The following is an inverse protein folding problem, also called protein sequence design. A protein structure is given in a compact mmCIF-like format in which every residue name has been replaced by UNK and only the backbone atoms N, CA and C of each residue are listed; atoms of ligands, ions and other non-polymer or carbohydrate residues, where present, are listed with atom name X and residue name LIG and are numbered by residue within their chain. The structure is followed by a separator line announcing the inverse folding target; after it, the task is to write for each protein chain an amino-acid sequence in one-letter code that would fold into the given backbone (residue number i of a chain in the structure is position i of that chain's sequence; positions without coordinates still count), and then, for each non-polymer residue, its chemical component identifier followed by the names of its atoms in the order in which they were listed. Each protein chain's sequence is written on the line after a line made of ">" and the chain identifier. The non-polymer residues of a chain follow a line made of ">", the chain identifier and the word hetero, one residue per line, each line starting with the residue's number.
data_IF_569264199594
#
_entry.id   IF_569264199594
#
_cell.length_a   1.000
_cell.length_b   1.000
_cell.length_c   1.000
_cell.angle_alpha   90.00
_cell.angle_beta   90.00
_cell.angle_gamma   90.00
#
_symmetry.space_group_name_H-M   'P 1'
#
loop_
_entity.id
_entity.type
_entity.pdbx_description
1 polymer ?
#
# COMPACT_ATOMS: atom_id res chain seq x y z
N UNK A 1 -24.24 -8.93 -5.76
CA UNK A 1 -23.06 -7.67 -5.63
C UNK A 1 -22.30 -8.08 -4.54
N UNK A 2 -20.73 -7.98 -5.25
CA UNK A 2 -19.58 -8.30 -3.99
C UNK A 2 -19.95 -7.03 -3.16
N UNK A 3 -19.27 -7.27 -1.90
CA UNK A 3 -18.98 -6.28 -0.42
C UNK A 3 -17.67 -5.58 -0.87
N UNK A 4 -17.92 -4.34 -0.22
CA UNK A 4 -16.45 -3.66 -0.11
C UNK A 4 -16.38 -3.04 1.35
N UNK A 5 -15.57 -3.47 1.94
CA UNK A 5 -15.50 -3.72 3.37
C UNK A 5 -14.43 -2.41 3.77
N UNK A 6 -14.08 -1.61 4.80
CA UNK A 6 -12.92 -0.48 4.83
C UNK A 6 -12.56 -1.37 6.10
N UNK A 7 -11.51 -0.96 6.40
CA UNK A 7 -10.83 -1.61 7.53
C UNK A 7 -9.73 -0.08 8.08
N UNK A 8 -10.64 0.00 9.51
CA UNK A 8 -9.82 1.59 9.89
C UNK A 8 -9.38 1.33 11.33
N UNK A 9 -8.52 1.66 11.61
CA UNK A 9 -7.71 1.62 12.91
C UNK A 9 -6.26 2.32 12.90
N UNK A 10 -5.41 2.08 14.40
CA UNK A 10 -4.39 2.89 14.67
C UNK A 10 -3.11 1.26 14.26
N UNK A 11 -2.10 1.39 14.32
CA UNK A 11 -0.79 0.81 13.08
C UNK A 11 -0.76 -0.23 14.95
N UNK A 12 -0.01 -1.45 14.22
CA UNK A 12 -0.70 -2.69 14.79
C UNK A 12 -1.69 -3.34 15.45
N UNK A 13 -2.96 -2.64 15.23
CA UNK A 13 -4.17 -3.45 15.96
C UNK A 13 -4.64 -4.73 15.24
N UNK A 14 -3.91 -5.20 14.16
CA UNK A 14 -4.01 -6.21 13.45
C UNK A 14 -5.04 -5.82 11.94
N UNK A 15 -5.02 -4.92 12.11
CA UNK A 15 -5.63 -4.96 10.39
C UNK A 15 -5.26 -5.78 9.24
N UNK A 16 -3.72 -5.79 9.29
CA UNK A 16 -2.84 -6.93 7.79
C UNK A 16 -3.15 -8.24 8.39
N UNK A 17 -3.18 -8.35 9.38
CA UNK A 17 -4.05 -10.06 10.14
C UNK A 17 -5.17 -9.83 9.78
N UNK A 18 -6.10 -9.35 9.90
CA UNK A 18 -7.66 -9.25 9.87
C UNK A 18 -7.60 -10.11 8.14
N UNK A 19 -7.23 -8.69 7.80
CA UNK A 19 -7.03 -9.08 6.16
C UNK A 19 -6.67 -10.16 5.85
N UNK A 20 -5.60 -10.59 5.68
CA UNK A 20 -4.70 -11.76 5.57
C UNK A 20 -5.58 -13.27 6.23
N UNK A 21 -6.17 -13.70 7.28
CA UNK A 21 -7.02 -13.84 7.22
C UNK A 21 -8.48 -14.33 6.59
N UNK A 22 -8.47 -13.39 6.21
CA UNK A 22 -10.04 -13.27 5.89
C UNK A 22 -9.91 -13.69 4.15
N UNK A 23 -9.03 -13.28 4.11
CA UNK A 23 -8.38 -13.76 2.22
C UNK A 23 -8.34 -15.40 2.20
N UNK A 24 -7.49 -15.82 3.36
CA UNK A 24 -7.53 -17.24 3.28
C UNK A 24 -8.80 -17.85 3.69
N UNK A 25 -9.82 -17.42 4.42
CA UNK A 25 -11.21 -18.09 4.61
C UNK A 25 -12.35 -17.83 4.07
N UNK A 26 -12.19 -16.82 3.05
CA UNK A 26 -13.41 -16.20 1.97
C UNK A 26 -12.45 -15.68 0.62
N UNK A 27 -13.34 -15.98 -0.12
CA UNK A 27 -13.08 -15.59 -1.16
C UNK A 27 -13.54 -13.95 -1.76
N UNK A 28 -12.37 -13.23 -1.41
CA UNK A 28 -12.13 -12.28 -1.49
C UNK A 28 -10.63 -11.95 -1.59
N UNK A 29 -10.46 -10.17 -2.02
CA UNK A 29 -9.04 -9.57 -2.37
C UNK A 29 -8.62 -8.55 -1.72
N UNK A 30 -7.34 -8.44 -0.92
CA UNK A 30 -7.57 -6.86 -0.20
C UNK A 30 -6.76 -6.27 -0.97
N UNK A 31 -7.04 -4.91 -0.80
CA UNK A 31 -6.32 -3.48 -1.45
C UNK A 31 -6.07 -3.06 -0.76
N UNK A 32 -4.72 -2.64 -0.28
CA UNK A 32 -4.31 -2.01 0.72
C UNK A 32 -3.84 -0.12 -0.63
N UNK A 33 -4.34 1.01 0.28
CA UNK A 33 -4.45 1.99 -0.44
C UNK A 33 -2.58 2.50 -0.63
N UNK A 34 -1.51 1.88 -0.04
CA UNK A 34 -0.31 2.22 0.12
C UNK A 34 0.30 1.44 -0.96
N UNK A 35 -0.23 -0.06 -1.48
CA UNK A 35 0.27 -0.74 -2.91
C UNK A 35 0.82 0.61 -3.47
N UNK A 36 0.17 0.92 -4.13
CA UNK A 36 0.58 2.05 -5.47
C UNK A 36 1.77 2.40 -4.87
N UNK A 37 1.58 3.52 -3.47
CA UNK A 37 3.00 4.00 -3.75
C UNK A 37 4.33 3.11 -3.26
N UNK A 38 4.16 1.86 -2.83
CA UNK A 38 5.02 0.50 -2.74
C UNK A 38 5.36 0.41 -3.85
N UNK A 39 4.90 -0.16 -4.84
CA UNK A 39 5.26 -0.09 -5.94
C UNK A 39 6.19 0.80 -7.37
N UNK A 40 5.62 2.29 -6.75
CA UNK A 40 6.53 3.01 -7.31
C UNK A 40 7.48 3.37 -6.82
N UNK A 41 8.37 2.87 -4.87
CA UNK A 41 9.26 3.02 -4.34
C UNK A 41 9.99 2.03 -5.21
N UNK A 42 9.43 0.33 -5.42
CA UNK A 42 10.44 -0.52 -6.00
C UNK A 42 10.62 -0.55 -7.39
N UNK A 43 10.14 0.40 -7.88
CA UNK A 43 10.27 1.38 -9.50
C UNK A 43 11.47 2.00 -9.37
N UNK A 44 11.19 2.97 -8.62
CA UNK A 44 12.16 4.19 -8.62
C UNK A 44 13.70 3.36 -7.64
N UNK A 45 13.45 2.64 -6.69
CA UNK A 45 15.22 1.96 -6.71
C UNK A 45 15.40 0.86 -7.22
N UNK A 46 14.87 0.44 -8.24
CA UNK A 46 15.08 -1.05 -8.96
C UNK A 46 14.88 -1.99 -7.98
N UNK A 47 14.07 -2.61 -6.95
CA UNK A 47 13.62 -3.10 -6.62
C UNK A 47 12.71 -4.66 -7.24
N UNK A 48 12.91 -5.79 -6.79
CA UNK A 48 12.33 -7.23 -7.06
C UNK A 48 11.47 -7.28 -6.32
N UNK A 49 11.45 -7.48 -5.30
CA UNK A 49 10.67 -7.85 -4.38
C UNK A 49 10.14 -6.59 -2.86
N UNK A 50 9.28 -6.50 -2.63
CA UNK A 50 8.53 -5.95 -2.05
C UNK A 50 9.34 -5.81 -0.25
N UNK A 51 9.81 -7.06 -0.15
CA UNK A 51 10.35 -7.21 0.87
C UNK A 51 11.76 -6.17 1.52
N UNK A 52 12.28 -5.89 0.35
CA UNK A 52 13.30 -4.91 -0.09
C UNK A 52 12.85 -3.13 -0.14
N UNK A 53 11.63 -3.49 -0.61
CA UNK A 53 11.05 -1.99 -0.01
C UNK A 53 10.49 -1.87 1.87
N UNK A 54 10.26 -3.05 2.56
CA UNK A 54 10.54 -2.87 3.29
C UNK A 54 11.29 -2.76 4.20
N UNK A 55 13.03 -3.58 4.11
CA UNK A 55 13.88 -3.38 4.69
C UNK A 55 14.24 -1.76 4.66
N UNK A 56 13.83 -1.40 3.00
CA UNK A 56 14.24 0.56 3.13
C UNK A 56 13.57 1.11 4.16
N UNK A 57 12.09 0.98 3.89
CA UNK A 57 11.26 1.41 5.37
C UNK A 57 11.41 1.46 6.68
N UNK A 58 12.73 0.32 7.23
CA UNK A 58 13.10 -0.22 8.47
C UNK A 58 14.47 0.16 8.43
N UNK A 59 14.92 0.58 7.69
CA UNK A 59 16.51 1.42 7.48
C UNK A 59 16.58 2.86 7.79
N UNK A 60 17.66 3.23 7.88
CA UNK A 60 18.29 4.33 8.05
C UNK A 60 19.05 4.72 6.63
N UNK A 61 18.96 5.71 6.14
CA UNK A 61 19.61 6.42 4.52
C UNK A 61 20.93 7.44 4.95
N UNK A 62 22.10 7.26 4.70
CA UNK A 62 23.11 8.78 4.71
C UNK A 62 23.01 9.39 3.65
N UNK A 63 22.75 11.01 3.32
CA UNK A 63 22.92 11.34 2.21
C UNK A 63 23.53 13.21 2.76
N UNK A 64 24.88 12.88 2.72
CA UNK A 64 25.86 13.61 2.95
C UNK A 64 26.28 13.50 4.43
N UNK A 65 25.84 14.76 5.16
CA UNK A 65 26.45 15.23 7.00
C UNK A 65 24.64 14.53 7.56
N UNK A 66 23.57 13.87 6.57
CA UNK A 66 22.25 13.92 7.16
C UNK A 66 21.84 12.32 7.33
N UNK A 67 20.93 12.21 8.03
CA UNK A 67 20.66 10.85 8.11
C UNK A 67 19.22 10.76 8.01
N UNK A 68 18.23 10.01 7.02
CA UNK A 68 17.24 9.75 6.87
C UNK A 68 16.50 8.43 7.21
N UNK A 69 15.63 9.08 7.72
CA UNK A 69 14.76 7.41 8.27
C UNK A 69 14.14 7.20 6.68
N UNK A 70 14.41 5.43 6.33
CA UNK A 70 13.60 4.91 5.21
C UNK A 70 12.35 5.37 4.94
N UNK A 71 11.67 5.33 6.29
CA UNK A 71 10.36 5.67 6.62
C UNK A 71 9.78 6.91 5.78
N UNK A 72 10.53 7.72 6.64
CA UNK A 72 10.36 9.36 6.18
C UNK A 72 10.25 9.84 4.53
N UNK A 73 11.49 8.73 4.21
CA UNK A 73 11.04 9.10 2.71
C UNK A 73 10.04 8.60 1.95
N UNK A 74 9.86 7.10 2.06
CA UNK A 74 8.76 6.80 1.76
C UNK A 74 7.38 7.61 1.88
N UNK A 75 7.30 7.84 2.86
CA UNK A 75 5.83 8.94 3.01
C UNK A 75 6.57 9.87 2.42
N UNK A 76 7.45 10.76 2.41
CA UNK A 76 7.93 11.94 1.16
C UNK A 76 7.47 12.19 -0.22
N UNK A 77 7.84 10.74 -0.28
CA UNK A 77 7.06 10.41 -2.08
C UNK A 77 6.53 9.94 -2.49
N UNK A 78 5.36 9.51 -1.50
CA UNK A 78 4.07 9.38 -1.07
C UNK A 78 2.96 10.65 -1.00
N UNK A 79 3.75 11.24 -0.56
CA UNK A 79 3.10 12.83 -0.20
C UNK A 79 3.31 13.92 -1.75
N UNK A 80 4.27 13.46 -2.12
CA UNK A 80 4.61 13.81 -3.23
C UNK A 80 4.04 13.70 -5.10
N UNK A 81 3.35 12.54 -4.94
CA UNK A 81 2.51 12.02 -5.25
C UNK A 81 0.92 12.49 -5.75
N UNK A 82 0.94 12.44 -4.04
CA UNK A 82 -0.76 12.71 -3.36
C UNK A 82 -0.66 14.95 -3.62
N UNK A 83 0.59 14.97 -3.67
CA UNK A 83 0.38 16.85 -3.95
C UNK A 83 0.13 17.56 -5.52
N UNK A 84 0.82 16.30 -6.01
CA UNK A 84 0.85 16.73 -7.78
C UNK A 84 -0.33 15.90 -8.43
N UNK A 85 -1.39 14.84 -7.72
CA UNK A 85 -2.84 14.61 -7.81
C UNK A 85 -2.97 13.82 -6.49
N UNK A 86 -4.08 14.68 -6.01
CA UNK A 86 -4.87 14.27 -4.36
C UNK A 86 -5.90 13.21 -4.87
N UNK A 87 -5.85 12.45 -5.69
CA UNK A 87 -7.03 11.23 -6.32
C UNK A 87 -6.20 10.37 -6.91
N UNK A 88 -5.05 10.18 -6.98
CA UNK A 88 -3.89 9.27 -7.45
C UNK A 88 -4.36 7.94 -7.16
N UNK A 89 -4.19 7.84 -5.67
CA UNK A 89 -4.38 6.58 -4.36
C UNK A 89 -5.53 6.01 -4.73
N UNK A 90 -6.55 6.90 -5.15
CA UNK A 90 -8.20 6.40 -5.07
C UNK A 90 -8.56 5.87 -6.45
N UNK A 91 -8.38 6.47 -7.50
CA UNK A 91 -8.19 6.20 -8.93
C UNK A 91 -7.54 4.36 -8.72
N UNK A 92 -6.29 4.75 -8.17
CA UNK A 92 -6.02 3.26 -8.42
C UNK A 92 -6.90 2.20 -7.79
N UNK A 93 -7.11 2.31 -6.61
CA UNK A 93 -7.82 1.41 -5.74
C UNK A 93 -9.25 1.30 -6.36
N UNK A 94 -9.89 2.53 -6.84
CA UNK A 94 -11.17 2.36 -7.53
C UNK A 94 -11.19 1.27 -8.55
N UNK A 95 -10.21 1.53 -9.60
CA UNK A 95 -10.20 0.63 -10.75
C UNK A 95 -10.01 -0.71 -10.13
N UNK A 96 -9.31 -1.07 -9.59
CA UNK A 96 -9.21 -2.26 -8.35
C UNK A 96 -10.66 -3.16 -8.38
N UNK A 97 -11.19 -2.01 -7.42
CA UNK A 97 -12.55 -2.83 -6.30
C UNK A 97 -13.46 -2.92 -7.90
N UNK A 98 -13.28 -2.04 -9.04
CA UNK A 98 -14.31 -2.39 -10.30
C UNK A 98 -14.03 -3.54 -11.12
N UNK A 99 -12.59 -3.93 -11.13
CA UNK A 99 -12.35 -4.70 -11.59
C UNK A 99 -12.78 -6.17 -10.90
N UNK A 100 -12.58 -6.39 -9.65
CA UNK A 100 -13.12 -7.46 -8.57
C UNK A 100 -14.31 -7.59 -8.42
N UNK A 101 -15.26 -6.67 -8.64
CA UNK A 101 -16.70 -6.58 -9.06
C UNK A 101 -17.07 -7.16 -10.18
N UNK A 102 -16.02 -6.90 -11.06
CA UNK A 102 -16.70 -7.71 -12.46
C UNK A 102 -16.30 -9.26 -12.47
N UNK A 103 -15.07 -9.78 -11.61
CA UNK A 103 -15.39 -10.98 -11.59
C UNK A 103 -15.88 -11.64 -10.10
N UNK A 104 -16.46 -10.94 -10.05
CA UNK A 104 -17.82 -11.68 -8.58
C UNK A 104 -16.95 -11.44 -7.32
N UNK A 105 -15.68 -11.13 -6.97
CA UNK A 105 -14.54 -11.20 -5.63
C UNK A 105 -15.26 -9.84 -5.07
N UNK A 106 -15.09 -9.94 -3.80
CA UNK A 106 -15.91 -9.60 -2.82
C UNK A 106 -14.32 -8.72 -2.31
N UNK A 107 -13.87 -7.59 -1.73
CA UNK A 107 -13.03 -6.94 -1.63
C UNK A 107 -12.84 -5.80 -0.52
N UNK A 108 -11.81 -6.29 0.37
CA UNK A 108 -11.51 -5.78 1.78
C UNK A 108 -10.57 -4.52 1.73
#
# INVERSE_FOLDING_TARGET
>A
MPYLIGLVGEAGVGKDTFASIAEDLYDCETIAYADPMKQAVCRLFGFDEIEQYDQLKRSSLTYGDREISGRDLCVTIGMAYRDADPDYFKRIVEKRVLLNALNGKTTI
#
